data_IF_219851152384
#
_entry.id   IF_219851152384
#
_cell.length_a   1.000
_cell.length_b   1.000
_cell.length_c   1.000
_cell.angle_alpha   90.00
_cell.angle_beta   90.00
_cell.angle_gamma   90.00
#
_symmetry.space_group_name_H-M   'P 1'
#
loop_
_entity.id
_entity.type
_entity.pdbx_description
1 polymer ?
#
# COMPACT_ATOMS: atom_id res chain seq x y z
N UNK A 1 3.17 2.71 -2.61
CA UNK A 1 4.64 1.74 -2.36
C UNK A 1 4.73 2.03 -3.80
N UNK A 2 6.19 3.25 -3.87
CA UNK A 2 6.78 3.37 -5.16
C UNK A 2 6.94 2.01 -5.90
N UNK A 3 6.56 2.02 -7.13
CA UNK A 3 6.87 0.78 -8.51
C UNK A 3 7.27 1.25 -9.14
N UNK A 4 7.97 2.26 -9.11
CA UNK A 4 8.63 3.20 -10.97
C UNK A 4 9.74 2.32 -11.18
N UNK A 5 10.37 2.82 -12.36
CA UNK A 5 11.56 2.53 -12.73
C UNK A 5 12.73 2.56 -11.75
N UNK A 6 12.65 3.68 -11.09
CA UNK A 6 13.98 4.13 -10.08
C UNK A 6 14.08 3.26 -9.07
N UNK A 7 12.76 2.78 -8.67
CA UNK A 7 12.93 1.87 -7.87
C UNK A 7 13.68 0.45 -8.16
N UNK A 8 14.42 -0.40 -8.09
CA UNK A 8 15.01 -1.53 -8.47
C UNK A 8 14.56 -2.99 -7.71
N UNK A 9 14.36 -3.57 -8.54
CA UNK A 9 14.33 -5.17 -7.54
C UNK A 9 14.25 -5.23 -5.93
N UNK A 10 15.53 -5.00 -5.68
CA UNK A 10 15.85 -5.21 -4.24
C UNK A 10 15.34 -4.01 -3.41
N UNK A 11 14.94 -3.19 -3.76
CA UNK A 11 14.35 -1.69 -3.37
C UNK A 11 13.32 -1.75 -2.79
N UNK A 12 12.36 -2.63 -4.08
CA UNK A 12 10.93 -3.11 -3.89
C UNK A 12 10.50 -4.51 -2.84
N UNK A 13 11.52 -5.13 -3.06
CA UNK A 13 11.26 -6.24 -2.20
C UNK A 13 11.97 -5.42 -0.63
N UNK A 14 12.46 -4.49 -0.03
CA UNK A 14 12.50 -4.00 0.88
C UNK A 14 11.35 -3.38 1.58
N UNK A 15 10.59 -2.29 0.16
CA UNK A 15 8.91 -1.82 0.96
C UNK A 15 8.40 -2.82 1.36
N UNK A 16 8.66 -3.96 0.67
CA UNK A 16 7.39 -5.01 1.18
C UNK A 16 7.71 -5.68 2.39
N UNK A 17 9.19 -5.84 2.54
CA UNK A 17 9.64 -6.20 4.03
C UNK A 17 9.34 -5.57 5.03
N UNK A 18 9.54 -4.01 4.42
CA UNK A 18 8.90 -3.35 5.25
C UNK A 18 7.85 -3.21 5.80
N UNK A 19 6.68 -3.10 4.97
CA UNK A 19 5.67 -3.44 5.11
C UNK A 19 4.66 -4.23 6.33
N UNK A 20 5.40 -4.84 6.12
CA UNK A 20 5.13 -6.97 6.87
C UNK A 20 5.56 -6.60 7.90
N UNK A 21 6.80 -6.00 7.95
CA UNK A 21 7.18 -5.60 9.55
C UNK A 21 6.59 -4.89 10.36
N UNK A 22 5.93 -3.85 9.72
CA UNK A 22 5.19 -2.50 10.41
C UNK A 22 3.60 -3.23 10.58
N UNK A 23 3.30 -3.90 9.66
CA UNK A 23 1.86 -4.55 10.01
C UNK A 23 2.22 -5.73 11.51
N UNK A 24 3.32 -6.42 11.53
CA UNK A 24 3.53 -7.21 12.44
C UNK A 24 3.56 -6.69 13.72
N UNK A 25 3.70 -5.20 14.20
CA UNK A 25 3.91 -4.66 15.15
C UNK A 25 2.28 -4.08 15.69
N UNK A 26 1.40 -4.44 14.98
CA UNK A 26 0.07 -4.13 15.57
C UNK A 26 -0.57 -5.50 15.76
N UNK A 27 -1.79 -5.72 16.93
CA UNK A 27 -2.72 -6.45 16.46
C UNK A 27 -2.90 -6.20 15.05
N UNK A 28 -3.04 -7.32 14.09
CA UNK A 28 -3.78 -6.91 12.76
C UNK A 28 -5.46 -7.95 12.96
N UNK A 29 -6.36 -7.54 12.62
CA UNK A 29 -7.54 -7.96 12.22
C UNK A 29 -8.76 -6.94 11.85
N UNK A 30 -9.79 -7.71 11.49
CA UNK A 30 -11.14 -6.67 11.41
C UNK A 30 -11.49 -5.68 12.15
N UNK A 31 -11.13 -6.29 13.82
CA UNK A 31 -11.83 -5.59 15.03
C UNK A 31 -10.36 -4.86 15.29
N UNK A 32 -9.48 -4.88 14.57
CA UNK A 32 -8.11 -4.54 15.70
C UNK A 32 -7.28 -3.27 14.07
N UNK A 33 -5.80 -3.63 14.23
CA UNK A 33 -5.26 -3.07 12.82
C UNK A 33 -5.82 -3.71 11.74
N UNK A 34 -6.28 -2.78 10.33
CA UNK A 34 -6.47 -2.85 8.75
C UNK A 34 -5.27 -2.60 8.15
N UNK A 35 -4.93 -3.21 7.16
CA UNK A 35 -3.68 -2.52 6.19
C UNK A 35 -4.22 -2.95 4.90
N UNK A 36 -3.99 -2.09 3.86
CA UNK A 36 -4.32 -1.74 2.61
C UNK A 36 -2.97 -1.37 1.69
N UNK A 37 -2.92 -1.34 0.62
CA UNK A 37 -1.83 -1.12 -0.04
C UNK A 37 -2.01 -1.13 -1.76
N UNK A 38 -1.83 0.35 -2.10
CA UNK A 38 -1.53 0.45 -3.15
C UNK A 38 -0.14 1.03 -3.88
N UNK A 39 -0.27 0.69 -5.19
CA UNK A 39 1.05 0.45 -5.63
C UNK A 39 1.15 1.54 -6.28
N UNK A 40 1.99 2.46 -7.04
CA UNK A 40 2.13 3.45 -8.00
C UNK A 40 3.48 3.75 -8.66
N UNK A 41 3.19 4.11 -10.02
CA UNK A 41 3.82 4.71 -10.85
C UNK A 41 3.77 5.22 -11.93
N UNK A 42 3.59 5.00 -13.18
CA UNK A 42 2.43 5.47 -14.18
C UNK A 42 1.45 5.99 -13.71
N UNK A 43 0.66 4.74 -13.41
CA UNK A 43 -0.78 4.19 -12.67
C UNK A 43 -0.29 4.36 -11.18
N UNK A 44 -1.89 4.24 -11.00
CA UNK A 44 -2.28 3.65 -9.10
C UNK A 44 -3.56 2.77 -8.82
N UNK A 45 -2.50 1.29 -8.24
CA UNK A 45 -3.21 0.49 -8.50
C UNK A 45 -3.43 0.11 -6.77
N UNK A 46 -5.14 -0.16 -6.41
CA UNK A 46 -5.29 -1.13 -5.05
C UNK A 46 -5.20 -2.57 -5.13
N UNK A 47 -4.19 -2.58 -4.96
CA UNK A 47 -3.77 -4.36 -4.66
C UNK A 47 -4.28 -4.99 -3.59
N UNK A 48 -4.14 -4.33 -2.71
CA UNK A 48 -5.17 -4.86 -1.25
C UNK A 48 -6.10 -3.80 -0.77
N UNK A 49 -7.41 -3.86 -0.42
CA UNK A 49 -8.50 -3.19 0.15
C UNK A 49 -8.12 -3.49 1.67
N UNK A 50 -8.47 -2.37 2.37
CA UNK A 50 -8.16 -2.64 4.17
C UNK A 50 -9.02 -4.10 4.46
N UNK A 51 -10.11 -4.87 4.44
CA UNK A 51 -11.21 -5.27 3.95
C UNK A 51 -10.71 -6.72 3.79
N UNK A 52 -9.48 -6.83 2.76
CA UNK A 52 -9.07 -8.06 1.94
C UNK A 52 -8.82 -9.02 2.71
N UNK A 53 -7.78 -8.83 3.82
CA UNK A 53 -7.31 -9.89 4.36
C UNK A 53 -7.84 -9.43 6.14
N UNK A 54 -7.82 -11.09 6.77
CA UNK A 54 -8.34 -11.26 8.13
C UNK A 54 -7.28 -11.09 9.35
N UNK A 55 -6.36 -11.84 8.69
CA UNK A 55 -5.14 -12.42 9.50
C UNK A 55 -3.45 -11.75 8.72
N UNK A 56 -2.46 -11.55 9.47
CA UNK A 56 -1.17 -10.93 9.44
C UNK A 56 -0.49 -11.80 8.14
N UNK A 57 -0.92 -13.27 8.07
CA UNK A 57 0.00 -14.17 7.48
C UNK A 57 -0.60 -14.52 5.86
N UNK A 58 -2.33 -14.23 5.90
CA UNK A 58 -2.44 -13.56 4.24
C UNK A 58 -2.58 -12.31 3.94
N UNK A 59 -2.21 -11.22 4.40
CA UNK A 59 -1.65 -9.79 4.39
C UNK A 59 -0.35 -10.05 3.93
N UNK A 60 0.74 -10.76 4.78
CA UNK A 60 2.47 -11.11 4.33
C UNK A 60 1.94 -11.46 2.73
N UNK A 61 0.85 -12.99 2.69
CA UNK A 61 1.18 -13.45 1.50
C UNK A 61 1.06 -12.82 0.29
N UNK A 62 -0.05 -11.82 0.47
CA UNK A 62 -0.88 -10.48 -0.24
C UNK A 62 0.05 -10.32 -0.90
N UNK A 63 0.78 -9.35 0.07
CA UNK A 63 2.40 -8.04 -0.33
C UNK A 63 3.03 -8.88 -0.74
N UNK A 64 3.85 -9.97 -0.94
CA UNK A 64 4.70 -10.66 -1.67
C UNK A 64 4.48 -11.10 -3.18
N UNK A 65 2.58 -11.23 -3.21
CA UNK A 65 2.39 -11.14 -4.59
C UNK A 65 2.48 -10.25 -5.64
N UNK A 66 2.65 -8.60 -4.77
CA UNK A 66 2.70 -7.64 -5.69
C UNK A 66 3.65 -7.69 -6.77
N UNK A 67 3.27 -7.57 -8.27
CA UNK A 67 4.57 -7.18 -8.73
C UNK A 67 5.06 -6.21 -9.33
N UNK A 68 6.29 -5.81 -9.35
CA UNK A 68 7.41 -4.76 -9.75
C UNK A 68 7.04 -4.69 -11.20
N UNK A 69 6.45 -3.39 -11.36
CA UNK A 69 5.91 -3.39 -12.79
C UNK A 69 6.79 -2.19 -13.87
N UNK A 70 7.36 -1.05 -12.73
CA UNK A 70 7.92 -0.17 -13.24
C UNK A 70 7.33 0.85 -14.30
N UNK A 71 7.81 1.81 -14.71
CA UNK A 71 7.09 3.57 -14.85
C UNK A 71 7.35 4.80 -14.41
N UNK A 72 6.69 5.62 -14.60
CA UNK A 72 7.05 6.73 -14.49
C UNK A 72 6.61 7.44 -12.60
N UNK A 73 6.82 7.97 -11.62
CA UNK A 73 7.00 8.22 -10.87
C UNK A 73 5.67 9.31 -10.34
N UNK A 74 4.29 8.68 -10.38
CA UNK A 74 2.75 10.07 -9.99
C UNK A 74 2.26 9.97 -8.71
N UNK A 75 2.79 9.93 -7.80
CA UNK A 75 2.46 9.79 -6.62
C UNK A 75 1.29 10.69 -6.42
N UNK A 76 0.91 11.84 -6.96
CA UNK A 76 -0.88 12.37 -7.06
C UNK A 76 -1.58 11.24 -6.87
N UNK A 77 -1.59 10.43 -8.30
CA UNK A 77 -2.25 9.21 -8.69
C UNK A 77 -2.53 8.54 -7.39
N UNK A 78 -1.17 8.03 -6.48
CA UNK A 78 -2.00 6.79 -5.50
C UNK A 78 -2.48 8.03 -4.65
N UNK A 79 -2.33 9.06 -4.22
CA UNK A 79 -3.11 10.16 -3.28
C UNK A 79 -4.46 10.15 -3.48
N UNK A 80 -4.49 10.10 -4.90
CA UNK A 80 -6.51 10.31 -5.66
C UNK A 80 -7.02 8.97 -5.44
N UNK A 81 -6.24 7.81 -5.79
CA UNK A 81 -6.94 6.50 -5.77
C UNK A 81 -7.07 6.36 -3.87
N UNK A 82 -6.23 6.92 -3.26
CA UNK A 82 -6.73 6.58 -1.60
C UNK A 82 -7.91 7.03 -0.74
N UNK A 83 -7.79 8.59 -1.50
CA UNK A 83 -8.89 9.37 -0.45
C UNK A 83 -10.31 8.63 -1.15
N UNK A 84 -10.50 8.79 -2.41
CA UNK A 84 -11.45 8.36 -3.61
C UNK A 84 -12.07 6.79 -3.12
N UNK A 85 -10.89 5.93 -3.12
CA UNK A 85 -11.50 4.86 -3.06
C UNK A 85 -10.85 3.37 -1.64
N UNK A 86 -9.57 3.96 -1.01
CA UNK A 86 -8.88 3.25 -0.32
C UNK A 86 -9.44 3.51 1.05
N UNK A 87 -9.83 4.52 1.38
CA UNK A 87 -10.57 4.99 2.54
C UNK A 87 -12.26 5.01 2.44
N UNK A 88 -13.14 4.16 1.77
CA UNK A 88 -14.53 4.14 1.91
C UNK A 88 -14.38 2.76 2.30
N UNK A 89 -16.09 3.10 2.81
CA UNK A 89 -16.53 1.86 3.73
C UNK A 89 -16.13 0.72 3.53
N UNK A 90 -16.96 1.17 1.85
CA UNK A 90 -16.82 -0.43 0.94
C UNK A 90 -15.65 -0.82 0.99
N UNK A 91 -13.96 -0.50 1.50
CA UNK A 91 -13.11 -0.96 1.20
C UNK A 91 -12.38 -1.13 2.74
N UNK A 92 -13.28 -1.22 3.50
CA UNK A 92 -13.09 -1.52 5.15
C UNK A 92 -13.02 -0.30 5.77
N UNK A 93 -12.68 1.13 5.28
CA UNK A 93 -12.62 2.04 6.22
C UNK A 93 -13.45 2.37 6.96
N UNK A 94 -13.12 2.43 8.27
CA UNK A 94 -14.36 2.32 9.83
C UNK A 94 -14.06 3.76 9.95
N UNK A 95 -15.27 4.81 10.11
CA UNK A 95 -15.64 6.00 10.44
C UNK A 95 -14.97 6.22 11.79
N UNK A 96 -14.79 5.77 12.80
CA UNK A 96 -14.36 5.89 14.67
C UNK A 96 -13.28 5.53 14.71
N UNK A 97 -12.03 5.26 14.05
CA UNK A 97 -10.63 5.18 13.97
C UNK A 97 -9.82 5.80 13.11
N UNK A 98 -8.60 6.27 13.39
CA UNK A 98 -7.75 6.77 12.85
C UNK A 98 -7.34 6.45 11.52
N UNK A 99 -7.33 7.16 10.37
CA UNK A 99 -6.72 6.92 9.03
C UNK A 99 -5.80 7.43 8.87
N UNK A 100 -4.23 6.30 8.00
CA UNK A 100 -3.23 6.92 8.22
C UNK A 100 -3.13 6.34 6.88
N UNK A 101 -2.12 7.22 6.31
CA UNK A 101 -1.55 7.39 4.70
C UNK A 101 -0.13 7.15 4.82
N UNK A 102 1.04 6.18 4.73
CA UNK A 102 2.35 6.03 4.55
C UNK A 102 2.18 5.95 3.16
N UNK A 103 3.35 6.82 2.85
CA UNK A 103 3.94 7.01 1.39
C UNK A 103 5.50 6.51 1.52
N UNK A 104 6.19 5.29 1.05
CA UNK A 104 7.14 4.86 0.73
C UNK A 104 7.63 5.24 -1.26
N UNK A 105 8.55 5.80 -1.01
CA UNK A 105 9.07 6.01 -2.16
C UNK A 105 10.82 5.82 -2.29
N UNK A 106 11.65 6.05 -3.08
CA UNK A 106 12.63 5.83 -3.52
C UNK A 106 13.54 7.93 -3.22
N UNK A 107 12.55 8.81 -3.56
CA UNK A 107 12.27 10.32 -3.46
C UNK A 107 12.41 10.38 -4.83
N UNK A 108 12.52 10.08 -5.52
CA UNK A 108 12.44 10.96 -7.14
C UNK A 108 10.93 10.81 -7.43
N UNK A 109 10.40 11.96 -7.29
CA UNK A 109 8.91 12.64 -7.93
C UNK A 109 9.31 13.08 -9.66
N UNK A 110 8.89 12.58 -10.60
CA UNK A 110 8.58 13.20 -11.47
C UNK A 110 7.06 13.86 -11.26
N UNK A 111 7.00 15.00 -11.38
CA UNK A 111 5.67 15.95 -11.15
C UNK A 111 5.12 15.69 -12.76
N UNK A 112 3.69 16.38 -12.12
CA UNK A 112 2.75 16.38 -13.03
C UNK A 112 2.19 18.15 -12.16
#
# INVERSE_FOLDING_TARGET
>A
MDESGSVDKVDFERQKNFLKALAGHFQFGPGAAQFGVITFSTGAHMDIALNKYRDLASFARGVNAIRHAGGWTYTGKALNLASSQLFTSARGARANVAKVLLIITDGVSTGE
#
